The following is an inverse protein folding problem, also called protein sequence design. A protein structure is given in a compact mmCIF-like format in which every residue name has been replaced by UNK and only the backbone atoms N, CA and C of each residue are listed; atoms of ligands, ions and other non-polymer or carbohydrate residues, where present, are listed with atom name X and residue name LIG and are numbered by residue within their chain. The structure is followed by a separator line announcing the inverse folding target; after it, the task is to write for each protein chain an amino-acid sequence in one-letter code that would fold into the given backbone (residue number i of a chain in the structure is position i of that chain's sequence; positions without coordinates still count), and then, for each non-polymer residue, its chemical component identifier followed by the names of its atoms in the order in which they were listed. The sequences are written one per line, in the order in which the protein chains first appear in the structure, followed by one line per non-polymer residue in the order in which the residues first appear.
data_IF_029817080230
#
_entry.id   IF_029817080230
#
_cell.length_a   1.000
_cell.length_b   1.000
_cell.length_c   1.000
_cell.angle_alpha   90.00
_cell.angle_beta   90.00
_cell.angle_gamma   90.00
#
_symmetry.space_group_name_H-M   'P 1'
#
loop_
_entity.id
_entity.type
_entity.pdbx_description
1 polymer ?
#
# COMPACT_ATOMS: atom_id res chain seq x y z
N UNK A 1 7.53 -14.61 3.29
CA UNK A 1 7.58 -15.98 3.66
C UNK A 1 9.31 -15.98 3.45
N UNK A 2 9.76 -16.57 4.89
CA UNK A 2 11.19 -16.57 4.82
C UNK A 2 11.40 -17.12 5.92
N UNK A 3 11.75 -17.85 5.97
CA UNK A 3 12.67 -18.32 7.26
C UNK A 3 14.07 -18.36 7.00
N UNK A 4 14.78 -17.86 8.74
CA UNK A 4 16.10 -18.13 8.71
C UNK A 4 16.54 -19.11 9.13
N UNK A 5 18.12 -19.47 8.60
CA UNK A 5 18.59 -19.95 9.31
C UNK A 5 20.25 -19.60 9.34
N UNK A 6 20.84 -19.16 10.29
CA UNK A 6 22.08 -18.81 10.20
C UNK A 6 23.16 -19.82 10.12
N UNK A 7 24.62 -19.33 9.69
CA UNK A 7 26.13 -19.98 9.86
C UNK A 7 26.30 -20.53 9.08
N UNK A 8 27.62 -19.79 8.67
CA UNK A 8 28.84 -20.18 8.05
C UNK A 8 29.30 -20.60 6.46
N UNK A 9 30.13 -19.74 6.24
CA UNK A 9 31.22 -20.21 5.01
C UNK A 9 31.29 -21.01 3.98
N UNK A 10 30.75 -20.45 2.32
CA UNK A 10 31.17 -21.11 1.14
C UNK A 10 29.93 -22.18 0.80
N UNK A 11 29.05 -22.03 1.41
CA UNK A 11 28.04 -22.93 0.46
C UNK A 11 27.82 -22.61 -0.89
N UNK A 12 28.55 -23.07 -1.69
CA UNK A 12 27.50 -23.11 -3.06
C UNK A 12 26.81 -23.26 -3.55
N UNK A 13 25.35 -22.74 -4.24
CA UNK A 13 24.17 -23.14 -4.11
C UNK A 13 23.77 -24.16 -4.41
N UNK A 14 23.87 -25.17 -3.49
CA UNK A 14 23.13 -26.72 -3.99
C UNK A 14 21.97 -26.92 -4.46
N UNK A 15 21.28 -25.84 -4.82
CA UNK A 15 20.19 -25.78 -6.19
C UNK A 15 19.98 -24.40 -6.90
N UNK A 16 20.37 -24.66 -8.44
CA UNK A 16 20.09 -23.79 -8.74
C UNK A 16 18.89 -23.60 -9.90
N UNK A 17 17.46 -22.62 -9.86
CA UNK A 17 16.65 -22.89 -10.77
C UNK A 17 16.78 -23.29 -12.25
N UNK A 18 16.32 -24.60 -12.69
CA UNK A 18 16.68 -24.84 -13.47
C UNK A 18 16.09 -23.85 -15.38
N UNK A 19 16.90 -23.94 -16.22
CA UNK A 19 16.99 -23.37 -17.15
C UNK A 19 15.35 -23.78 -18.15
N UNK A 20 14.92 -22.89 -18.67
CA UNK A 20 13.71 -23.22 -19.47
C UNK A 20 14.10 -24.15 -20.30
N UNK A 21 13.24 -25.26 -20.55
CA UNK A 21 14.13 -26.37 -21.73
C UNK A 21 13.93 -26.51 -22.79
N UNK A 22 12.56 -25.19 -23.43
CA UNK A 22 11.88 -24.81 -24.92
C UNK A 22 10.56 -24.13 -24.14
N UNK A 23 10.43 -24.18 -26.00
CA UNK A 23 8.89 -23.84 -25.51
C UNK A 23 7.61 -24.69 -26.39
N UNK A 24 6.76 -24.66 -25.12
CA UNK A 24 5.35 -25.60 -25.71
C UNK A 24 4.95 -25.24 -27.29
N UNK A 25 4.76 -26.50 -27.60
CA UNK A 25 4.41 -26.15 -29.88
C UNK A 25 3.30 -26.91 -29.62
N UNK A 26 2.41 -27.53 -28.78
CA UNK A 26 1.03 -28.24 -28.20
C UNK A 26 -0.09 -27.18 -28.22
N UNK A 27 -0.85 -26.83 -28.85
CA UNK A 27 -2.56 -26.09 -28.83
C UNK A 27 -2.35 -25.36 -29.74
N UNK A 28 -3.91 -25.03 -29.98
CA UNK A 28 -4.28 -24.04 -30.81
C UNK A 28 -3.28 -22.44 -30.25
N UNK A 29 -3.09 -21.64 -31.22
CA UNK A 29 -1.81 -20.32 -31.29
C UNK A 29 -3.37 -19.47 -31.46
N UNK A 30 -3.09 -18.43 -29.68
CA UNK A 30 -4.46 -17.36 -30.19
C UNK A 30 -3.81 -16.28 -29.48
N UNK A 31 -4.16 -14.99 -29.79
CA UNK A 31 -3.56 -13.75 -30.07
C UNK A 31 -3.56 -12.89 -28.60
N UNK A 32 -3.45 -12.60 -27.84
CA UNK A 32 -3.11 -12.15 -26.65
C UNK A 32 -2.72 -11.14 -26.11
N UNK A 33 -2.96 -10.13 -25.50
CA UNK A 33 -2.65 -8.98 -24.83
C UNK A 33 -2.46 -8.56 -23.27
N UNK A 34 -1.19 -8.73 -22.97
CA UNK A 34 -0.75 -8.59 -21.44
C UNK A 34 -0.98 -6.79 -21.20
N UNK A 35 -1.12 -6.91 -19.59
CA UNK A 35 -0.99 -5.81 -19.28
C UNK A 35 0.59 -5.56 -19.17
N UNK A 36 1.35 -5.62 -19.45
CA UNK A 36 2.95 -5.51 -19.34
C UNK A 36 3.76 -4.64 -20.49
N UNK A 37 3.83 -3.27 -19.98
CA UNK A 37 4.35 -2.30 -20.99
C UNK A 37 5.92 -2.56 -21.18
N UNK A 38 6.12 -2.54 -22.39
CA UNK A 38 8.18 -2.50 -22.31
C UNK A 38 8.79 -1.37 -22.40
N UNK A 39 9.98 -1.08 -21.54
CA UNK A 39 10.14 -0.45 -20.97
C UNK A 39 11.32 -0.51 -21.77
N UNK A 40 11.99 0.97 -22.72
CA UNK A 40 13.13 0.77 -23.23
C UNK A 40 14.35 1.85 -21.95
N UNK A 41 15.30 0.76 -22.00
CA UNK A 41 16.79 1.30 -20.38
C UNK A 41 17.34 1.60 -21.66
N UNK A 42 18.67 2.93 -21.66
CA UNK A 42 19.69 2.66 -21.76
C UNK A 42 20.95 2.32 -21.55
N UNK A 43 22.12 1.70 -21.75
CA UNK A 43 22.78 1.11 -21.78
C UNK A 43 24.16 1.93 -21.31
N UNK A 44 24.02 2.44 -19.60
CA UNK A 44 24.74 2.63 -19.10
C UNK A 44 24.79 2.36 -17.85
N UNK A 45 25.89 3.19 -17.08
CA UNK A 45 25.83 2.58 -15.64
C UNK A 45 25.12 3.98 -15.13
N UNK A 46 24.58 3.40 -13.47
CA UNK A 46 24.29 4.58 -12.84
C UNK A 46 24.38 4.18 -11.65
N UNK A 47 24.96 5.62 -10.74
CA UNK A 47 25.29 5.82 -9.45
C UNK A 47 24.66 5.50 -8.57
N UNK A 48 25.00 4.39 -7.48
CA UNK A 48 24.12 4.17 -6.10
C UNK A 48 24.42 5.25 -5.12
N UNK A 49 24.10 5.49 -4.18
CA UNK A 49 24.14 6.16 -2.77
C UNK A 49 23.64 5.78 -2.08
N UNK A 50 24.53 5.92 -0.78
CA UNK A 50 23.52 5.40 0.37
C UNK A 50 23.59 6.95 1.21
N UNK A 51 21.88 6.62 1.35
CA UNK A 51 21.27 7.76 2.27
C UNK A 51 21.03 7.41 3.37
N UNK A 52 21.66 8.12 4.53
CA UNK A 52 21.48 8.01 5.50
C UNK A 52 20.53 9.29 6.58
N UNK A 53 19.36 9.18 7.26
CA UNK A 53 18.51 10.50 7.57
C UNK A 53 18.49 10.53 9.08
N UNK A 54 18.72 11.52 9.96
CA UNK A 54 18.42 11.45 11.34
C UNK A 54 17.69 12.72 11.66
N UNK A 55 16.74 12.22 12.33
CA UNK A 55 16.52 11.37 13.30
C UNK A 55 15.97 10.04 12.52
N UNK A 56 16.36 8.82 13.07
CA UNK A 56 16.01 7.40 12.79
C UNK A 56 14.69 6.92 12.75
N UNK A 57 14.49 6.41 12.08
CA UNK A 57 12.60 5.65 12.04
C UNK A 57 11.40 6.28 11.40
N UNK A 58 12.27 7.29 10.87
CA UNK A 58 10.61 8.70 9.98
C UNK A 58 10.15 7.20 9.23
N UNK A 59 8.62 7.84 9.36
CA UNK A 59 8.24 7.13 7.95
C UNK A 59 8.54 7.30 6.13
N UNK A 60 8.65 6.94 5.43
CA UNK A 60 9.31 6.59 3.77
C UNK A 60 8.52 7.67 3.50
N UNK A 61 7.31 8.52 3.93
CA UNK A 61 6.69 9.85 3.12
C UNK A 61 7.94 10.86 3.94
N UNK A 62 7.99 11.09 4.87
CA UNK A 62 9.17 12.17 5.24
C UNK A 62 10.25 12.12 4.47
N UNK A 63 10.80 11.07 4.99
CA UNK A 63 12.08 10.61 4.23
C UNK A 63 12.16 11.16 2.93
N UNK A 64 11.12 10.99 1.82
CA UNK A 64 11.13 11.52 0.71
C UNK A 64 10.61 12.83 0.91
N UNK A 65 10.32 13.52 1.96
CA UNK A 65 10.35 15.21 1.84
C UNK A 65 11.42 15.38 2.12
N UNK A 66 11.91 14.45 2.85
CA UNK A 66 13.64 15.39 3.20
C UNK A 66 14.57 15.18 2.25
N UNK A 67 14.63 14.29 1.42
CA UNK A 67 15.38 14.22 0.27
C UNK A 67 14.85 15.12 -0.95
N UNK A 68 13.99 15.54 -0.98
CA UNK A 68 12.92 16.46 -2.12
C UNK A 68 13.84 17.91 -1.48
N UNK A 69 13.78 18.37 -0.50
CA UNK A 69 14.02 19.30 0.30
C UNK A 69 15.76 19.60 -0.25
N UNK A 70 15.98 18.58 0.39
CA UNK A 70 17.55 18.33 0.29
C UNK A 70 18.20 18.40 -1.15
N UNK A 71 17.44 18.26 -2.00
CA UNK A 71 17.86 18.48 -3.26
C UNK A 71 17.69 19.95 -3.94
N UNK A 72 16.43 20.37 -3.82
CA UNK A 72 16.14 21.66 -3.69
C UNK A 72 17.06 22.60 -2.89
N UNK A 73 17.63 22.67 -1.48
CA UNK A 73 18.45 23.35 -0.81
C UNK A 73 19.35 23.55 -1.64
N UNK A 74 20.57 22.28 -1.50
CA UNK A 74 21.89 21.86 -2.40
C UNK A 74 21.74 21.95 -3.62
N UNK A 75 20.68 22.22 -4.65
CA UNK A 75 20.58 22.44 -5.97
C UNK A 75 22.36 23.00 -6.49
N UNK A 76 22.47 23.78 -6.26
CA UNK A 76 23.69 24.65 -6.69
C UNK A 76 25.13 24.13 -6.30
N UNK A 77 25.40 23.31 -4.91
CA UNK A 77 26.51 22.75 -4.58
C UNK A 77 26.52 21.51 -5.25
N UNK A 78 25.45 20.31 -4.70
CA UNK A 78 25.89 19.28 -5.42
C UNK A 78 25.03 18.73 -6.36
N UNK A 79 23.60 18.76 -6.31
CA UNK A 79 23.34 18.17 -7.25
C UNK A 79 22.92 18.95 -8.45
N UNK A 80 23.02 19.80 -8.88
CA UNK A 80 23.39 20.84 -10.10
C UNK A 80 21.61 20.92 -10.67
N UNK A 81 21.67 20.44 -11.94
CA UNK A 81 20.45 19.71 -12.45
C UNK A 81 19.94 18.76 -12.85
N UNK A 82 20.85 17.58 -12.26
CA UNK A 82 20.23 16.01 -11.66
C UNK A 82 19.37 16.37 -11.25
N UNK A 83 18.26 14.77 -11.07
CA UNK A 83 17.07 14.43 -10.33
C UNK A 83 17.20 13.53 -10.10
N UNK A 84 17.67 12.95 -8.90
CA UNK A 84 18.26 12.08 -7.49
C UNK A 84 16.80 11.32 -8.03
N UNK A 85 16.54 10.02 -7.90
CA UNK A 85 15.18 9.16 -7.22
C UNK A 85 16.07 7.90 -5.91
N UNK A 86 15.22 8.37 -5.40
CA UNK A 86 14.99 7.87 -3.82
C UNK A 86 14.15 6.35 -3.77
N UNK A 87 14.35 5.63 -2.96
CA UNK A 87 13.64 4.46 -2.41
C UNK A 87 13.06 4.75 -1.59
N UNK A 88 12.93 6.16 -0.84
CA UNK A 88 12.48 6.05 0.37
C UNK A 88 12.84 5.74 1.71
N UNK A 89 14.57 4.77 1.87
CA UNK A 89 15.12 4.58 2.76
C UNK A 89 16.69 5.09 2.90
N UNK A 90 16.97 4.73 1.88
CA UNK A 90 18.62 4.40 1.93
C UNK A 90 19.54 4.07 0.88
N UNK A 91 18.43 4.03 -0.62
CA UNK A 91 18.73 3.79 -1.69
C UNK A 91 18.54 5.04 -2.48
N UNK A 92 20.05 5.83 -3.24
CA UNK A 92 19.66 7.12 -4.06
C UNK A 92 20.37 6.59 -4.65
N UNK A 93 19.44 6.82 -6.01
CA UNK A 93 20.41 6.54 -7.16
C UNK A 93 20.53 8.32 -8.36
N UNK A 94 21.28 8.41 -9.54
CA UNK A 94 21.28 9.15 -10.62
C UNK A 94 22.27 8.98 -11.53
N UNK A 95 21.83 9.44 -12.40
CA UNK A 95 22.39 9.09 -14.10
C UNK A 95 23.53 9.86 -14.01
N UNK A 96 24.05 10.86 -13.47
CA UNK A 96 25.21 11.25 -13.75
C UNK A 96 25.80 11.50 -12.04
N UNK A 97 27.73 11.33 -12.13
CA UNK A 97 28.14 11.52 -10.56
C UNK A 97 27.73 12.78 -9.96
N UNK A 98 27.36 12.44 -8.27
CA UNK A 98 27.80 13.50 -7.63
C UNK A 98 28.94 14.55 -7.26
N UNK A 99 29.18 15.67 -6.58
CA UNK A 99 30.43 16.03 -6.35
C UNK A 99 30.60 15.47 -4.99
N UNK A 100 30.47 13.95 -4.43
CA UNK A 100 30.92 13.66 -3.08
C UNK A 100 32.06 13.18 -2.79
N UNK A 101 32.58 13.28 -2.02
CA UNK A 101 33.71 12.82 -1.59
C UNK A 101 33.64 10.81 -1.26
N UNK A 102 34.60 10.29 -1.12
CA UNK A 102 34.42 9.07 -1.09
C UNK A 102 33.64 8.63 0.50
N UNK A 103 34.29 9.80 1.52
CA UNK A 103 33.97 9.74 2.72
C UNK A 103 32.05 10.08 2.98
N UNK A 104 31.76 10.61 1.62
CA UNK A 104 30.53 10.88 1.82
C UNK A 104 30.56 12.79 2.12
N UNK A 105 29.20 13.03 2.65
CA UNK A 105 28.74 14.64 2.42
C UNK A 105 27.73 14.19 4.13
N UNK A 106 28.05 15.29 4.92
CA UNK A 106 26.91 15.87 5.65
C UNK A 106 26.15 16.71 5.78
N UNK A 107 24.67 16.50 5.32
CA UNK A 107 23.94 17.77 5.08
C UNK A 107 23.00 18.22 6.01
N UNK A 108 22.36 19.34 6.44
CA UNK A 108 21.70 20.23 7.74
C UNK A 108 20.43 20.20 6.62
N UNK A 109 19.15 19.56 7.08
CA UNK A 109 18.11 19.56 6.13
C UNK A 109 16.86 20.00 6.60
N UNK A 110 16.37 20.96 6.90
CA UNK A 110 15.13 21.21 7.59
C UNK A 110 13.99 21.90 6.88
N UNK A 111 12.78 20.66 7.40
CA UNK A 111 11.62 20.38 6.83
C UNK A 111 10.70 21.39 7.82
N UNK A 112 9.50 22.19 7.13
CA UNK A 112 8.58 22.99 7.85
C UNK A 112 7.76 21.73 8.89
N UNK A 113 8.02 21.99 10.48
CA UNK A 113 7.10 21.34 11.11
C UNK A 113 5.62 22.23 11.66
N UNK A 114 4.49 20.85 12.06
CA UNK A 114 3.20 21.18 12.80
C UNK A 114 3.48 22.26 13.78
N UNK A 115 2.83 23.38 13.72
CA UNK A 115 2.55 23.85 15.03
C UNK A 115 3.59 25.07 14.73
N UNK A 116 5.00 25.81 13.29
CA UNK A 116 5.44 26.56 13.20
C UNK A 116 6.85 26.23 14.04
N UNK A 117 7.60 24.99 14.11
CA UNK A 117 8.59 24.46 14.51
C UNK A 117 9.27 24.24 13.55
N UNK A 118 10.56 24.40 13.11
CA UNK A 118 11.51 23.41 12.08
C UNK A 118 11.85 22.33 12.54
N UNK A 119 11.64 21.24 11.46
CA UNK A 119 12.29 20.10 11.98
C UNK A 119 13.67 19.88 11.25
N UNK A 120 14.60 19.78 11.74
CA UNK A 120 15.86 19.26 11.34
C UNK A 120 15.76 18.29 11.25
N UNK A 121 17.35 17.51 10.33
CA UNK A 121 17.33 16.52 10.16
C UNK A 121 18.77 16.74 9.91
N UNK A 122 19.35 15.43 10.10
CA UNK A 122 21.06 15.18 9.18
C UNK A 122 20.73 14.85 8.52
N UNK A 123 21.28 14.26 6.86
CA UNK A 123 21.29 13.74 5.99
C UNK A 123 22.98 13.50 5.43
N UNK A 124 23.22 12.18 5.80
CA UNK A 124 24.50 11.69 5.33
C UNK A 124 24.45 11.08 4.10
N UNK A 125 25.24 11.78 2.82
CA UNK A 125 25.03 10.93 1.65
C UNK A 125 26.38 10.62 1.40
N UNK A 126 26.63 9.20 1.01
CA UNK A 126 28.12 7.95 0.44
C UNK A 126 27.85 7.38 -0.86
N UNK A 127 28.84 7.17 -2.00
CA UNK A 127 29.25 6.57 -2.92
C UNK A 127 28.95 5.14 -2.40
N UNK A 128 27.99 4.41 -3.33
CA UNK A 128 28.44 2.82 -2.96
C UNK A 128 29.15 2.38 -3.96
N UNK A 129 28.34 2.55 -5.35
CA UNK A 129 28.98 1.84 -6.09
C UNK A 129 28.04 1.98 -7.50
N UNK A 130 28.56 1.95 -8.85
CA UNK A 130 28.14 1.84 -10.15
C UNK A 130 26.69 0.60 -10.43
N UNK A 131 25.74 0.43 -10.32
CA UNK A 131 24.69 -0.05 -11.03
C UNK A 131 24.63 -0.55 -12.32
N UNK A 132 25.54 -1.32 -13.41
CA UNK A 132 25.40 -1.31 -14.35
C UNK A 132 24.28 -1.63 -15.20
N UNK A 133 23.51 -0.91 -16.25
CA UNK A 133 21.90 -1.48 -17.18
C UNK A 133 23.03 -1.70 -18.00
N UNK A 134 23.97 -2.24 -18.69
CA UNK A 134 24.42 -2.90 -19.75
C UNK A 134 24.85 -4.02 -19.15
N UNK A 135 25.24 -4.63 -18.30
CA UNK A 135 25.11 -6.13 -17.83
C UNK A 135 23.78 -6.47 -17.89
N UNK A 136 22.48 -5.72 -17.20
CA UNK A 136 20.88 -6.24 -17.27
C UNK A 136 20.99 -6.14 -18.45
N UNK A 137 21.23 -5.53 -19.97
CA UNK A 137 21.22 -5.74 -21.29
C UNK A 137 21.40 -7.51 -21.52
N UNK A 138 22.54 -7.73 -21.36
CA UNK A 138 23.52 -8.46 -21.49
C UNK A 138 22.60 -9.97 -20.62
N UNK A 139 22.23 -10.35 -19.41
CA UNK A 139 21.07 -10.92 -19.28
C UNK A 139 20.14 -10.87 -19.79
N UNK A 140 19.62 -9.88 -20.08
CA UNK A 140 18.28 -10.01 -20.74
C UNK A 140 17.92 -10.64 -22.34
N UNK A 141 19.45 -10.51 -22.85
CA UNK A 141 19.70 -11.18 -24.26
C UNK A 141 20.19 -12.75 -24.37
N UNK A 142 20.05 -13.07 -23.01
CA UNK A 142 20.98 -14.35 -23.14
C UNK A 142 22.54 -14.25 -23.09
N UNK A 143 23.25 -12.81 -23.15
CA UNK A 143 24.31 -13.29 -23.96
C UNK A 143 25.52 -13.34 -22.16
N UNK A 144 25.07 -13.05 -21.18
CA UNK A 144 25.32 -13.66 -19.83
C UNK A 144 24.63 -13.99 -18.64
N UNK A 145 25.29 -15.02 -18.21
CA UNK A 145 24.07 -15.35 -17.24
C UNK A 145 24.20 -14.68 -15.57
N UNK A 146 22.69 -14.50 -15.48
CA UNK A 146 22.71 -13.86 -13.61
C UNK A 146 23.88 -14.06 -13.11
N UNK A 147 24.40 -13.09 -12.52
CA UNK A 147 25.15 -13.94 -11.15
C UNK A 147 24.72 -14.50 -10.28
N UNK A 148 25.19 -15.40 -9.82
CA UNK A 148 24.48 -16.07 -8.25
C UNK A 148 23.61 -15.34 -7.58
N UNK A 149 22.31 -15.18 -6.77
CA UNK A 149 22.04 -14.94 -5.98
C UNK A 149 23.22 -14.82 -4.70
N UNK A 150 24.03 -13.54 -4.61
CA UNK A 150 24.75 -13.40 -3.58
C UNK A 150 23.81 -12.60 -2.58
N UNK A 151 23.61 -13.80 -1.64
CA UNK A 151 22.63 -12.89 -0.56
C UNK A 151 23.04 -11.97 0.22
N UNK A 152 24.29 -11.97 0.60
CA UNK A 152 25.09 -10.95 0.98
C UNK A 152 25.53 -9.46 0.10
N UNK A 153 24.73 -9.47 -1.57
CA UNK A 153 24.53 -8.39 -1.94
C UNK A 153 23.37 -7.48 -1.53
N UNK A 154 23.67 -6.05 -1.11
CA UNK A 154 22.82 -5.72 -1.25
C UNK A 154 21.17 -5.56 -2.14
N UNK A 155 19.87 -5.84 -1.98
CA UNK A 155 19.41 -5.38 -3.13
C UNK A 155 19.44 -4.18 -3.71
N UNK A 156 19.73 -3.23 -3.44
CA UNK A 156 20.48 -1.95 -4.36
C UNK A 156 21.16 -1.67 -5.27
N UNK A 157 22.12 -2.63 -5.13
CA UNK A 157 23.00 -2.69 -6.09
C UNK A 157 22.49 -3.72 -7.55
N UNK A 158 20.73 -4.43 -7.34
CA UNK A 158 20.46 -4.91 -8.24
C UNK A 158 19.53 -3.78 -9.70
N UNK A 159 20.34 -4.16 -10.47
CA UNK A 159 20.01 -3.44 -11.66
C UNK A 159 18.32 -2.85 -12.11
N UNK A 160 17.64 -4.15 -11.58
CA UNK A 160 16.29 -4.22 -12.02
C UNK A 160 15.79 -2.89 -10.80
N UNK A 161 16.16 -3.23 -9.35
CA UNK A 161 15.77 -2.68 -7.68
C UNK A 161 15.59 -1.08 -8.55
N UNK A 162 16.78 -0.84 -9.40
CA UNK A 162 17.47 0.54 -9.97
C UNK A 162 16.44 1.21 -10.53
N UNK A 163 15.76 0.28 -11.70
CA UNK A 163 14.87 0.56 -12.61
C UNK A 163 13.24 0.83 -12.02
N UNK A 164 13.06 -0.20 -11.43
CA UNK A 164 12.05 -0.33 -10.23
C UNK A 164 11.87 1.24 -9.30
N UNK A 165 12.86 1.58 -8.74
CA UNK A 165 13.04 2.75 -8.05
C UNK A 165 12.99 4.24 -9.09
N UNK A 166 13.91 4.08 -10.59
CA UNK A 166 12.73 5.56 -11.03
C UNK A 166 11.48 5.58 -11.36
N UNK A 167 11.20 4.37 -12.13
CA UNK A 167 9.77 4.02 -12.22
C UNK A 167 8.54 4.71 -11.24
N UNK A 168 9.14 3.98 -9.67
CA UNK A 168 8.28 4.45 -8.62
C UNK A 168 8.39 6.08 -8.25
N UNK A 169 9.16 6.29 -8.24
CA UNK A 169 9.76 8.02 -7.90
C UNK A 169 8.95 8.61 -7.76
N UNK A 170 8.43 9.56 -8.84
CA UNK A 170 6.96 10.22 -8.58
C UNK A 170 5.80 10.02 -8.25
N UNK A 171 5.39 8.33 -8.66
CA UNK A 171 4.06 8.08 -8.23
C UNK A 171 4.45 8.07 -6.61
N UNK A 172 5.16 7.39 -6.01
CA UNK A 172 5.44 7.17 -4.50
C UNK A 172 5.57 8.51 -3.72
N UNK A 173 5.85 9.91 -4.64
CA UNK A 173 5.53 11.47 -3.97
C UNK A 173 4.19 12.17 -4.14
N UNK A 174 3.88 11.89 -5.37
CA UNK A 174 2.22 11.81 -5.92
C UNK A 174 1.18 11.06 -5.28
N UNK A 175 1.13 9.71 -5.09
CA UNK A 175 0.50 8.91 -4.34
C UNK A 175 0.41 8.20 -3.01
N UNK A 176 -0.31 7.52 -2.44
CA UNK A 176 -0.83 6.97 -1.28
C UNK A 176 -0.04 5.34 -1.96
N UNK A 177 1.06 4.96 -1.27
CA UNK A 177 1.78 3.58 -1.66
C UNK A 177 0.74 2.81 -0.78
N UNK A 178 0.77 1.67 -1.08
CA UNK A 178 0.21 0.37 -0.68
C UNK A 178 1.01 -0.56 -0.89
N UNK A 179 2.11 -1.25 -0.56
CA UNK A 179 3.11 -2.35 -1.10
C UNK A 179 3.85 -2.20 -2.45
N UNK A 180 2.92 -2.47 -3.51
CA UNK A 180 3.51 -2.40 -4.93
C UNK A 180 2.58 -1.81 -5.54
N UNK A 181 1.36 -0.71 -5.07
CA UNK A 181 0.39 -0.18 -5.92
C UNK A 181 0.20 1.28 -4.86
N UNK A 182 -0.59 2.44 -5.54
CA UNK A 182 -0.35 3.50 -5.64
C UNK A 182 -2.22 3.77 -5.57
N UNK A 183 -2.32 4.74 -4.84
CA UNK A 183 -3.91 4.90 -4.58
C UNK A 183 -4.09 6.30 -3.97
N UNK A 184 -5.13 7.08 -4.39
CA UNK A 184 -5.85 8.21 -4.89
C UNK A 184 -7.01 8.43 -3.86
N UNK A 185 -7.52 9.31 -3.69
CA UNK A 185 -9.24 9.43 -3.07
C UNK A 185 -9.84 9.97 -4.01
N UNK A 186 -11.13 9.15 -4.33
CA UNK A 186 -12.10 9.38 -5.16
C UNK A 186 -12.17 11.21 -5.39
N UNK A 187 -12.40 11.43 -6.43
CA UNK A 187 -12.78 12.95 -7.47
C UNK A 187 -14.56 12.66 -8.03
N UNK A 188 -15.17 13.58 -7.05
CA UNK A 188 -17.03 13.90 -7.64
C UNK A 188 -17.46 13.01 -6.87
N UNK A 189 -17.05 11.74 -6.21
CA UNK A 189 -17.94 10.57 -6.26
C UNK A 189 -17.76 9.86 -5.13
N UNK A 190 -18.42 9.52 -3.90
CA UNK A 190 -17.79 8.52 -2.64
C UNK A 190 -18.09 7.56 -3.25
N UNK A 191 -17.12 6.73 -2.48
CA UNK A 191 -17.48 5.03 -2.95
C UNK A 191 -17.84 4.15 -1.45
N UNK A 192 -18.70 4.55 -0.57
CA UNK A 192 -18.60 4.64 0.90
C UNK A 192 -19.09 3.19 1.05
N UNK A 193 -18.58 2.84 1.99
CA UNK A 193 -18.23 0.83 2.60
C UNK A 193 -19.29 0.61 3.95
N UNK A 194 -19.72 2.47 4.69
CA UNK A 194 -20.25 2.28 5.57
C UNK A 194 -18.78 2.48 6.64
N UNK A 195 -19.14 2.83 7.95
CA UNK A 195 -18.44 2.63 9.03
C UNK A 195 -17.10 2.84 9.06
N UNK A 196 -17.44 4.83 8.04
CA UNK A 196 -16.19 5.20 8.46
C UNK A 196 -15.30 5.30 6.98
N UNK A 197 -15.38 4.38 6.08
CA UNK A 197 -14.89 3.36 4.84
C UNK A 197 -15.50 3.78 3.83
N UNK A 198 -14.13 3.70 2.77
CA UNK A 198 -14.48 4.01 1.72
C UNK A 198 -13.51 3.35 0.25
N UNK A 199 -13.88 3.22 -1.27
CA UNK A 199 -13.03 2.77 -1.53
C UNK A 199 -11.84 3.95 -2.32
N UNK A 200 -10.76 3.53 -2.36
CA UNK A 200 -9.96 4.17 -3.33
C UNK A 200 -9.72 3.16 -4.34
N UNK A 201 -9.32 4.21 -5.39
CA UNK A 201 -9.42 3.20 -6.83
C UNK A 201 -7.57 3.89 -6.77
N UNK A 202 -7.03 3.23 -7.63
CA UNK A 202 -5.53 3.16 -7.86
C UNK A 202 -4.70 2.37 -8.93
N UNK A 203 -3.98 1.83 -8.61
CA UNK A 203 -2.77 1.06 -9.95
C UNK A 203 -1.61 0.14 -9.11
N UNK A 204 -1.49 -1.41 -9.27
CA UNK A 204 -0.54 -1.58 -9.03
C UNK A 204 0.56 -1.49 -10.45
N UNK A 205 1.87 -1.64 -9.95
CA UNK A 205 2.62 -1.27 -10.42
C UNK A 205 4.07 -2.22 -10.07
N UNK A 206 4.78 -3.20 -11.55
CA UNK A 206 5.98 -3.60 -11.13
C UNK A 206 7.03 -3.91 -12.32
N UNK A 207 8.34 -3.43 -12.13
CA UNK A 207 9.16 -3.68 -13.34
C UNK A 207 9.81 -5.02 -12.96
N UNK A 208 9.66 -6.00 -14.46
CA UNK A 208 9.93 -7.06 -14.69
C UNK A 208 10.90 -7.79 -15.47
N UNK A 209 11.83 -8.47 -15.72
CA UNK A 209 12.63 -8.81 -16.73
C UNK A 209 11.53 -9.76 -17.14
N UNK A 210 11.71 -9.57 -19.21
CA UNK A 210 10.96 -10.76 -19.79
C UNK A 210 12.16 -10.93 -20.88
N UNK A 211 11.89 -12.03 -21.41
CA UNK A 211 13.01 -12.22 -22.84
C UNK A 211 13.30 -11.15 -23.73
N UNK A 212 14.20 -10.43 -23.47
CA UNK A 212 14.85 -9.35 -24.02
C UNK A 212 14.84 -8.03 -23.91
N UNK A 213 13.75 -8.11 -23.05
CA UNK A 213 13.58 -6.28 -22.68
C UNK A 213 12.88 -6.45 -21.15
N UNK A 214 13.26 -5.32 -20.67
CA UNK A 214 12.23 -4.49 -19.12
C UNK A 214 10.75 -4.61 -19.95
N UNK A 215 9.96 -5.16 -18.24
CA UNK A 215 8.48 -4.59 -18.94
C UNK A 215 7.85 -4.68 -17.68
N UNK A 216 7.21 -3.03 -17.61
CA UNK A 216 6.54 -2.27 -16.72
C UNK A 216 4.98 -3.24 -16.59
N UNK A 217 4.18 -4.30 -15.74
CA UNK A 217 3.50 -4.14 -15.20
C UNK A 217 2.31 -3.75 -14.47
N UNK A 218 0.94 -3.20 -15.16
CA UNK A 218 0.06 -2.10 -14.63
C UNK A 218 -1.09 -3.05 -14.53
N UNK A 219 -1.88 -2.84 -13.41
CA UNK A 219 -2.67 -3.54 -13.69
C UNK A 219 -3.90 -2.31 -12.30
N UNK A 220 -5.06 -1.99 -12.66
CA UNK A 220 -6.21 -1.44 -12.14
C UNK A 220 -5.87 -1.95 -10.15
N UNK A 221 -6.18 -1.70 -9.53
CA UNK A 221 -6.15 -1.76 -8.00
C UNK A 221 -7.65 -0.79 -7.23
N UNK A 222 -8.33 -2.02 -6.54
CA UNK A 222 -8.79 -0.95 -5.62
C UNK A 222 -8.43 -1.66 -3.98
N UNK A 223 -8.89 -0.58 -3.11
CA UNK A 223 -8.80 -0.89 -1.28
C UNK A 223 -9.06 0.33 -0.68
N UNK A 224 -9.50 -0.53 0.45
CA UNK A 224 -10.59 0.06 1.55
C UNK A 224 -9.62 1.17 2.11
N UNK A 225 -9.83 2.28 2.30
CA UNK A 225 -9.10 3.54 3.00
C UNK A 225 -10.62 4.15 4.32
N UNK A 226 -9.73 4.98 4.98
CA UNK A 226 -10.61 5.51 6.00
C UNK A 226 -11.00 6.48 5.34
N UNK A 227 -12.61 7.30 5.37
CA UNK A 227 -12.78 8.91 4.89
C UNK A 227 -12.27 9.91 5.62
N UNK A 228 -12.04 10.80 4.99
CA UNK A 228 -11.51 12.26 5.61
C UNK A 228 -12.43 13.13 6.03
N UNK A 229 -13.15 12.33 7.33
CA UNK A 229 -14.03 13.46 7.79
C UNK A 229 -14.25 13.48 9.62
N UNK A 230 -15.16 14.39 9.78
CA UNK A 230 -15.59 14.87 11.68
C UNK A 230 -15.29 13.27 12.26
N UNK A 231 -14.03 13.08 13.49
CA UNK A 231 -14.33 12.22 14.73
C UNK A 231 -15.68 12.01 14.90
N UNK A 232 -16.86 12.98 15.35
CA UNK A 232 -18.62 12.57 15.49
C UNK A 232 -18.83 12.17 14.17
N UNK A 233 -18.59 12.29 12.98
CA UNK A 233 -19.29 11.75 11.84
C UNK A 233 -18.82 10.06 11.86
N UNK A 234 -17.34 9.89 11.75
CA UNK A 234 -16.98 8.55 12.13
C UNK A 234 -17.54 7.64 13.14
N UNK A 235 -18.03 8.02 14.29
CA UNK A 235 -18.53 7.59 15.33
C UNK A 235 -19.56 7.49 14.69
N UNK A 236 -20.39 8.53 14.11
CA UNK A 236 -21.92 8.50 13.74
C UNK A 236 -21.94 6.94 12.48
N UNK A 237 -20.85 6.71 11.64
CA UNK A 237 -20.91 5.87 10.96
C UNK A 237 -20.85 4.84 11.67
N UNK A 238 -19.93 4.31 12.58
CA UNK A 238 -19.62 3.18 13.28
C UNK A 238 -20.63 2.51 14.06
N UNK A 239 -21.14 3.45 14.92
CA UNK A 239 -22.43 3.06 15.87
C UNK A 239 -23.97 3.12 15.49
N UNK A 240 -24.03 3.92 14.30
CA UNK A 240 -25.13 3.86 13.25
C UNK A 240 -26.13 4.59 14.10
N UNK A 241 -25.55 5.89 13.76
CA UNK A 241 -26.27 7.10 14.39
C UNK A 241 -26.33 7.62 13.28
N UNK A 242 -27.84 7.84 13.48
CA UNK A 242 -28.64 9.14 12.36
C UNK A 242 -27.94 10.56 12.46
N UNK A 243 -28.66 10.94 13.64
CA UNK A 243 -28.48 12.26 13.90
C UNK A 243 -27.92 11.99 15.52
N UNK A 244 -26.72 12.88 15.75
CA UNK A 244 -26.17 13.41 17.13
C UNK A 244 -26.45 14.09 18.15
N UNK A 245 -27.52 14.82 17.57
CA UNK A 245 -28.01 15.98 18.24
C UNK A 245 -29.44 15.59 19.01
N UNK A 246 -30.00 14.39 18.47
CA UNK A 246 -30.72 12.93 18.95
C UNK A 246 -30.30 12.07 20.16
N UNK A 247 -28.97 12.44 20.40
CA UNK A 247 -27.85 11.90 21.61
C UNK A 247 -27.68 12.53 22.41
N UNK A 248 -28.54 12.60 23.25
CA UNK A 248 -28.10 13.61 25.02
C UNK A 248 -27.33 13.11 25.64
N UNK A 249 -27.51 11.99 26.16
CA UNK A 249 -26.75 10.52 27.06
C UNK A 249 -25.39 10.73 26.24
N UNK A 250 -24.70 10.08 27.19
CA UNK A 250 -23.08 9.63 27.20
C UNK A 250 -23.27 7.91 26.62
N UNK A 251 -22.00 7.57 25.71
CA UNK A 251 -22.28 6.09 25.17
C UNK A 251 -22.17 5.31 26.26
N UNK A 252 -22.99 4.37 25.75
CA UNK A 252 -23.27 3.22 26.33
C UNK A 252 -21.65 2.47 26.54
N UNK A 253 -21.57 1.76 27.46
CA UNK A 253 -19.77 0.97 27.24
C UNK A 253 -19.88 0.37 26.33
N UNK A 254 -20.90 -0.53 25.65
CA UNK A 254 -20.87 -1.21 24.54
C UNK A 254 -20.79 -0.34 23.01
N UNK A 255 -20.96 0.41 23.26
CA UNK A 255 -20.91 1.56 21.91
C UNK A 255 -19.60 2.02 21.68
N UNK A 256 -18.91 2.86 23.38
CA UNK A 256 -17.53 3.07 23.46
C UNK A 256 -16.73 2.25 23.27
N UNK A 257 -16.37 0.62 22.92
CA UNK A 257 -15.80 -0.25 23.19
C UNK A 257 -16.06 -0.51 21.73
N UNK A 258 -17.07 -0.33 21.25
CA UNK A 258 -17.05 -0.66 19.49
C UNK A 258 -16.30 0.59 18.58
N UNK A 259 -16.89 1.93 19.24
CA UNK A 259 -16.21 3.11 18.60
C UNK A 259 -14.53 2.67 19.10
N UNK A 260 -14.30 2.35 20.23
CA UNK A 260 -12.76 2.50 20.20
C UNK A 260 -11.99 1.51 19.54
N UNK A 261 -12.16 0.30 19.16
CA UNK A 261 -11.68 -0.66 18.00
C UNK A 261 -11.86 0.09 17.19
N UNK A 262 -12.63 1.11 16.37
CA UNK A 262 -12.51 1.48 14.90
C UNK A 262 -11.20 2.01 15.32
N UNK A 263 -11.44 3.44 15.70
CA UNK A 263 -10.41 4.41 16.00
C UNK A 263 -9.17 4.31 16.33
N UNK A 264 -9.11 3.52 17.23
CA UNK A 264 -7.30 3.25 18.02
C UNK A 264 -6.74 2.85 16.88
N UNK A 265 -5.53 3.72 16.88
CA UNK A 265 -4.19 3.60 15.78
C UNK A 265 -4.18 4.47 14.59
N UNK A 266 -5.53 4.55 14.34
CA UNK A 266 -5.57 5.66 13.36
C UNK A 266 -5.27 7.45 13.70
N UNK A 267 -4.91 8.71 12.80
CA UNK A 267 -4.21 9.77 12.89
C UNK A 267 -5.12 10.48 12.79
N UNK A 268 -5.45 11.29 13.50
CA UNK A 268 -6.59 12.77 13.60
C UNK A 268 -5.74 13.90 13.91
N UNK A 269 -6.41 15.36 13.13
CA UNK A 269 -5.57 16.08 12.89
C UNK A 269 -6.77 17.00 13.77
N UNK A 270 -6.11 18.33 14.44
CA UNK A 270 -6.30 18.80 15.56
C UNK A 270 -6.58 20.65 14.68
N UNK A 271 -8.11 21.12 14.59
CA UNK A 271 -8.32 22.36 14.14
C UNK A 271 -8.31 23.52 15.24
N UNK A 272 -8.34 23.74 16.42
CA UNK A 272 -8.56 24.51 17.42
C UNK A 272 -7.65 25.36 17.72
N UNK A 273 -6.02 25.33 16.71
CA UNK A 273 -4.67 26.07 16.95
C UNK A 273 -4.97 26.86 16.01
N UNK A 274 -5.96 27.25 14.61
CA UNK A 274 -6.35 27.94 13.57
C UNK A 274 -5.22 27.61 12.69
N UNK A 275 -4.29 27.81 12.14
CA UNK A 275 -3.31 27.75 10.99
C UNK A 275 -2.52 26.90 11.49
N UNK A 276 -2.22 25.85 12.80
CA UNK A 276 -1.64 24.83 13.13
C UNK A 276 -2.14 23.57 13.17
N UNK A 277 -2.15 22.73 12.31
CA UNK A 277 -3.15 21.50 12.19
C UNK A 277 -2.16 20.58 12.68
N UNK A 278 -1.73 20.46 13.95
CA UNK A 278 -1.31 19.01 14.32
C UNK A 278 -1.78 17.85 14.22
N UNK A 279 -1.03 16.55 14.01
CA UNK A 279 -1.48 15.25 13.60
C UNK A 279 -1.03 14.36 15.10
N UNK A 280 -2.28 13.98 15.41
CA UNK A 280 -1.98 12.74 16.76
C UNK A 280 -2.50 11.62 16.45
N UNK A 281 -1.67 10.38 16.49
CA UNK A 281 -2.17 8.77 16.83
C UNK A 281 -2.76 8.66 17.83
N UNK A 282 -4.89 8.26 17.70
CA UNK A 282 -5.35 7.88 18.54
C UNK A 282 -4.58 6.15 19.72
N UNK A 283 -4.41 6.54 20.91
CA UNK A 283 -4.34 5.16 21.41
C UNK A 283 -5.24 4.75 22.35
N UNK A 284 -6.10 5.63 22.51
CA UNK A 284 -7.50 5.27 23.75
C UNK A 284 -8.35 6.38 23.39
N UNK A 285 -9.97 5.49 24.07
CA UNK A 285 -11.20 6.41 24.55
C UNK A 285 -11.43 6.38 25.44
N UNK A 286 -11.47 8.03 26.37
CA UNK A 286 -11.84 7.46 27.58
C UNK A 286 -13.16 7.48 27.82
N UNK A 287 -13.44 6.73 29.37
CA UNK A 287 -14.52 6.49 29.88
C UNK A 287 -15.41 7.40 30.22
N UNK A 288 -14.46 8.55 30.72
CA UNK A 288 -15.36 9.71 31.26
C UNK A 288 -15.84 10.91 29.65
N UNK A 289 -16.96 10.88 30.05
CA UNK A 289 -16.87 12.28 29.36
C UNK A 289 -16.27 13.61 29.32
N UNK A 290 -16.09 14.01 28.45
CA UNK A 290 -15.28 15.57 28.62
C UNK A 290 -15.53 16.63 29.41
N UNK A 291 -17.04 16.39 29.71
CA UNK A 291 -17.21 16.99 31.05
C UNK A 291 -16.44 16.62 32.49
N UNK A 292 -16.56 15.63 32.40
CA UNK A 292 -15.94 14.67 33.56
C UNK A 292 -14.63 14.17 33.56
N UNK A 293 -13.67 13.90 32.27
CA UNK A 293 -12.49 13.51 32.21
C UNK A 293 -11.61 14.69 32.43
N UNK A 294 -10.71 14.55 33.38
CA UNK A 294 -9.69 15.65 34.01
C UNK A 294 -8.24 15.23 33.72
N UNK A 295 -7.00 15.62 33.83
CA UNK A 295 -6.10 15.92 33.52
C UNK A 295 -5.02 16.96 34.45
N UNK A 296 -4.27 16.52 35.19
CA UNK A 296 -3.26 17.11 35.84
C UNK A 296 -2.80 18.84 34.89
N UNK A 297 -2.88 19.87 35.07
CA UNK A 297 -2.84 20.50 35.20
C UNK A 297 -1.27 21.82 35.12
N UNK A 298 -0.51 21.79 34.89
CA UNK A 298 0.56 22.93 35.68
C UNK A 298 -0.22 24.88 35.39
N UNK A 299 -0.25 25.18 36.23
CA UNK A 299 -0.64 26.55 36.00
C UNK A 299 0.80 26.91 36.10
N UNK A 300 0.71 28.72 35.76
CA UNK A 300 2.44 29.48 35.56
C UNK A 300 3.16 29.74 37.21
N UNK A 301 1.93 29.57 37.92
CA UNK A 301 2.56 29.62 39.13
C UNK A 301 3.55 28.40 39.50
N UNK A 302 3.52 27.68 38.62
CA UNK A 302 3.97 26.22 39.46
C UNK A 302 2.91 24.93 40.01
N UNK A 303 1.95 25.33 40.34
CA UNK A 303 1.21 24.58 41.19
C UNK A 303 0.28 23.69 40.04
N UNK A 304 -0.12 22.44 40.13
CA UNK A 304 -0.69 21.54 39.89
C UNK A 304 -2.09 21.38 40.45
N UNK A 305 -3.19 21.64 39.17
CA UNK A 305 -4.51 21.72 39.57
C UNK A 305 -5.15 20.24 38.58
N UNK A 306 -6.25 19.64 38.89
CA UNK A 306 -6.73 18.87 38.37
C UNK A 306 -7.70 19.63 37.51
N UNK A 307 -7.84 19.92 35.90
CA UNK A 307 -8.62 20.64 35.01
C UNK A 307 -9.55 19.54 34.64
N UNK A 308 -10.85 19.88 34.33
CA UNK A 308 -11.64 19.10 33.25
C UNK A 308 -11.53 19.63 31.67
N UNK A 309 -11.30 18.75 31.09
CA UNK A 309 -11.09 18.77 29.77
C UNK A 309 -12.01 19.77 28.79
N UNK A 310 -13.35 19.78 29.29
CA UNK A 310 -14.17 20.50 28.88
C UNK A 310 -13.95 22.05 29.10
N UNK A 311 -13.35 22.78 31.09
CA UNK A 311 -13.01 23.43 31.11
C UNK A 311 -11.85 24.03 30.14
N UNK A 312 -10.83 23.51 30.51
CA UNK A 312 -9.50 23.37 29.69
C UNK A 312 -10.09 24.24 28.13
N UNK A 313 -10.58 24.01 27.78
CA UNK A 313 -10.80 24.35 26.13
C UNK A 313 -12.18 25.34 25.97
N UNK A 314 -12.14 25.49 27.17
CA UNK A 314 -13.60 27.10 27.70
C UNK A 314 -12.46 28.27 28.32
N UNK A 315 -11.51 27.64 28.64
CA UNK A 315 -10.65 28.73 29.60
C UNK A 315 -9.11 29.10 28.21
N UNK A 316 -8.61 28.37 27.65
CA UNK A 316 -7.64 28.40 26.99
C UNK A 316 -7.93 28.54 25.59
N UNK A 317 -8.64 28.62 25.08
CA UNK A 317 -9.44 28.67 23.39
C UNK A 317 -10.39 29.04 23.40
N UNK A 318 -11.35 29.84 24.25
CA UNK A 318 -12.44 30.25 24.52
C UNK A 318 -13.78 29.34 23.40
N UNK A 319 -13.10 28.41 24.05
CA UNK A 319 -14.30 27.17 22.85
C UNK A 319 -15.36 26.43 23.82
N UNK A 320 -16.28 26.99 23.57
CA UNK A 320 -17.53 25.92 24.08
C UNK A 320 -18.02 24.53 23.22
N UNK A 321 -17.71 23.19 24.25
CA UNK A 321 -18.22 22.67 23.61
C UNK A 321 -19.56 21.61 23.20
N UNK A 322 -20.02 21.54 22.48
CA UNK A 322 -21.64 20.79 21.83
C UNK A 322 -22.08 20.00 22.67
N UNK A 323 -20.75 18.81 22.83
CA UNK A 323 -21.08 17.73 22.95
C UNK A 323 -20.02 17.28 24.03
N UNK A 324 -19.97 18.01 24.98
CA UNK A 324 -19.70 17.70 26.56
C UNK A 324 -19.69 16.12 27.19
N UNK A 325 -20.46 15.71 26.48
CA UNK A 325 -20.98 14.06 27.74
C UNK A 325 -20.85 13.60 26.62
N UNK A 326 -19.26 13.52 25.68
CA UNK A 326 -19.00 12.73 24.48
C UNK A 326 -17.74 12.16 25.68
N UNK A 327 -16.82 11.18 25.29
CA UNK A 327 -15.95 10.78 25.60
C UNK A 327 -15.07 11.95 24.65
N UNK A 328 -13.66 11.45 25.41
CA UNK A 328 -12.39 12.10 25.04
C UNK A 328 -11.43 11.16 23.74
N UNK A 329 -11.08 11.43 22.71
CA UNK A 329 -9.68 10.50 22.15
C UNK A 329 -8.09 10.61 23.22
N UNK A 330 -8.02 9.72 23.81
CA UNK A 330 -6.31 9.75 24.18
C UNK A 330 -5.21 9.47 23.01
N UNK A 331 -4.85 10.40 22.95
CA UNK A 331 -3.38 10.84 21.85
C UNK A 331 -1.71 10.81 22.22
N UNK A 332 -0.79 9.92 21.46
CA UNK A 332 0.02 9.87 21.40
C UNK A 332 0.42 8.85 22.45
N UNK A 333 1.37 9.41 23.92
CA UNK A 333 2.00 8.26 24.33
C UNK A 333 0.37 7.63 25.50
N UNK A 334 0.08 6.18 26.15
CA UNK A 334 -0.82 6.02 26.80
C UNK A 334 -0.24 6.23 28.00
N UNK A 335 0.64 6.36 28.53
CA UNK A 335 1.47 7.04 29.87
C UNK A 335 1.00 8.29 29.93
N UNK A 336 0.64 9.27 28.69
CA UNK A 336 0.81 10.70 29.09
C UNK A 336 -0.93 10.92 28.86
N UNK A 337 -1.26 12.23 29.62
CA UNK A 337 -2.32 12.46 29.37
C UNK A 337 -3.40 13.41 28.68
N UNK A 338 -2.90 13.05 27.54
CA UNK A 338 -3.19 14.38 26.40
C UNK A 338 -4.70 13.99 25.79
N UNK A 339 -5.54 14.75 25.80
CA UNK A 339 -6.87 14.22 25.73
C UNK A 339 -7.44 15.37 24.73
N UNK A 340 -8.45 14.72 23.47
CA UNK A 340 -9.15 15.76 22.66
C UNK A 340 -10.57 15.15 22.74
N UNK A 341 -11.15 16.28 22.97
CA UNK A 341 -12.88 16.51 22.54
C UNK A 341 -13.14 15.90 21.22
N UNK A 342 -14.11 15.23 20.88
CA UNK A 342 -14.28 14.43 19.52
C UNK A 342 -14.52 15.70 18.64
N UNK A 343 -15.14 17.13 18.96
CA UNK A 343 -15.50 18.09 17.99
C UNK A 343 -14.02 18.43 17.52
N UNK A 344 -13.28 18.79 18.23
CA UNK A 344 -11.77 19.76 17.94
C UNK A 344 -10.81 18.66 17.09
N UNK A 345 -11.22 17.80 16.43
CA UNK A 345 -10.69 16.90 15.95
C UNK A 345 -11.45 16.41 14.14
N UNK A 346 -11.27 17.32 13.43
CA UNK A 346 -12.52 17.11 12.45
C UNK A 346 -11.60 16.55 11.09
N UNK A 347 -10.49 15.75 11.10
CA UNK A 347 -10.41 14.84 10.25
C UNK A 347 -9.75 13.72 10.45
N UNK A 348 -10.22 12.11 10.19
CA UNK A 348 -9.26 11.30 9.95
C UNK A 348 -8.42 11.75 9.33
N UNK A 349 -6.94 11.91 9.21
CA UNK A 349 -6.11 11.87 8.23
C UNK A 349 -5.83 10.54 7.54
N UNK A 350 -6.14 10.59 6.24
CA UNK A 350 -5.74 9.68 5.40
C UNK A 350 -4.88 10.81 4.35
N UNK A 351 -3.35 10.27 4.56
CA UNK A 351 -2.72 10.88 3.07
C UNK A 351 -3.33 10.63 2.15
N UNK A 352 -3.68 12.06 1.31
CA UNK A 352 -4.62 11.57 -0.21
C UNK A 352 -3.35 12.79 -0.96
N UNK A 353 -3.39 12.62 -2.12
CA UNK A 353 -3.21 12.79 -3.19
C UNK A 353 -4.26 12.64 -4.52
N UNK A 354 -4.83 13.60 -5.18
CA UNK A 354 -5.66 13.16 -5.75
C UNK A 354 -5.05 12.27 -7.43
N UNK A 355 -5.94 11.78 -7.92
CA UNK A 355 -5.95 11.13 -9.22
C UNK A 355 -7.43 10.36 -9.87
N UNK A 356 -7.96 10.64 -11.07
CA UNK A 356 -8.85 10.20 -11.70
C UNK A 356 -8.50 9.14 -12.41
N UNK A 357 -9.59 8.21 -12.08
CA UNK A 357 -9.13 6.52 -12.48
C UNK A 357 -10.11 6.75 -14.10
N UNK A 358 -9.47 6.87 -14.98
CA UNK A 358 -9.75 5.74 -16.18
C UNK A 358 -8.60 6.11 -16.95
N UNK A 359 -7.79 5.13 -18.04
CA UNK A 359 -7.06 5.15 -19.31
C UNK A 359 -5.05 5.38 -17.98
N UNK A 360 -4.94 4.26 -17.21
CA UNK A 360 -3.45 4.40 -16.09
C UNK A 360 -2.39 4.20 -17.21
N UNK A 361 -2.13 4.22 -18.08
CA UNK A 361 -1.01 4.52 -18.74
C UNK A 361 -1.00 5.69 -19.59
N UNK A 362 -2.07 6.18 -20.31
CA UNK A 362 -1.69 7.18 -21.23
C UNK A 362 -2.15 8.10 -20.65
N UNK A 363 -2.64 8.00 -19.62
CA UNK A 363 -3.08 9.12 -18.27
C UNK A 363 -2.00 9.66 -16.86
N UNK A 364 -1.44 8.59 -17.09
CA UNK A 364 0.33 8.62 -16.26
C UNK A 364 1.33 9.00 -16.87
N UNK A 365 1.04 9.17 -18.13
CA UNK A 365 2.23 9.86 -19.11
C UNK A 365 3.50 9.74 -19.04
N UNK A 366 4.04 8.64 -18.50
CA UNK A 366 5.84 8.20 -18.06
C UNK A 366 6.45 8.93 -18.66
N UNK A 367 6.53 9.40 -20.75
CA UNK A 367 7.22 10.08 -21.40
C UNK A 367 7.24 11.81 -20.44
N UNK A 368 6.19 12.22 -20.00
CA UNK A 368 6.36 13.27 -19.15
C UNK A 368 6.78 13.63 -17.74
N UNK A 369 7.70 12.31 -17.39
CA UNK A 369 7.52 12.06 -16.09
C UNK A 369 9.54 12.56 -15.79
N UNK A 370 9.88 13.56 -15.41
CA UNK A 370 10.98 14.19 -15.58
C UNK A 370 11.97 13.37 -14.84
N UNK A 371 11.72 12.41 -13.55
CA UNK A 371 12.70 11.43 -13.18
C UNK A 371 12.72 10.41 -14.15
N UNK A 372 11.89 9.81 -14.93
CA UNK A 372 12.15 9.01 -16.48
C UNK A 372 12.88 9.46 -17.13
N UNK A 373 12.77 10.70 -18.05
CA UNK A 373 13.71 11.64 -18.75
C UNK A 373 14.76 11.80 -17.95
N UNK A 374 15.22 12.15 -16.80
CA UNK A 374 16.56 12.16 -16.42
C UNK A 374 17.28 10.81 -16.50
N UNK A 375 16.87 9.37 -16.69
CA UNK A 375 17.19 8.39 -16.53
C UNK A 375 17.05 7.84 -18.43
N UNK A 376 16.77 8.32 -18.99
CA UNK A 376 16.96 8.23 -20.41
C UNK A 376 15.74 7.28 -20.71
N UNK A 377 14.37 6.76 -19.52
CA UNK A 377 13.78 5.23 -20.19
C UNK A 377 12.69 5.75 -20.79
N UNK A 378 11.87 5.07 -22.10
CA UNK A 378 11.36 4.95 -22.85
C UNK A 378 10.07 3.80 -22.37
N UNK A 379 8.72 4.18 -22.26
CA UNK A 379 7.57 3.39 -21.73
C UNK A 379 6.74 3.26 -23.25
N UNK A 380 6.56 2.45 -23.66
CA UNK A 380 5.27 2.11 -24.17
C UNK A 380 3.49 2.07 -24.02
N UNK A 381 3.32 2.80 -24.54
CA UNK A 381 1.68 3.19 -23.97
C UNK A 381 0.62 1.89 -24.62
N UNK A 382 1.47 1.13 -25.77
CA UNK A 382 0.73 -0.29 -26.17
C UNK A 382 0.73 -1.77 -24.99
N UNK A 383 0.08 -2.33 -24.86
CA UNK A 383 -0.18 -3.55 -24.58
C UNK A 383 0.70 -4.59 -25.08
N UNK A 384 1.18 -5.59 -24.33
CA UNK A 384 2.36 -6.30 -24.91
C UNK A 384 1.61 -7.46 -26.06
N UNK A 385 1.84 -7.57 -26.88
CA UNK A 385 0.98 -8.22 -27.97
C UNK A 385 2.25 -10.00 -27.95
N UNK A 386 1.56 -11.04 -27.26
CA UNK A 386 1.83 -12.45 -26.57
C UNK A 386 1.43 -13.38 -27.91
N UNK A 387 1.71 -14.12 -27.82
CA UNK A 387 1.27 -15.64 -28.85
C UNK A 387 0.93 -16.24 -27.46
N UNK A 388 -0.51 -16.94 -27.42
CA UNK A 388 -1.00 -17.99 -26.09
C UNK A 388 -0.89 -19.57 -27.18
N UNK A 389 -1.66 -20.39 -26.27
CA UNK A 389 -1.96 -21.39 -27.08
C UNK A 389 -2.93 -22.14 -26.14
N UNK A 390 -3.98 -22.36 -26.80
CA UNK A 390 -4.80 -23.47 -25.98
C UNK A 390 -5.46 -24.36 -26.54
N UNK A 391 -4.54 -25.24 -25.05
CA UNK A 391 -4.12 -26.82 -24.66
C UNK A 391 -5.38 -27.48 -24.96
N UNK A 392 -5.75 -28.64 -26.01
CA UNK A 392 -6.81 -29.18 -25.88
C UNK A 392 -6.92 -29.63 -24.11
N UNK A 393 -8.52 -29.62 -23.81
CA UNK A 393 -8.95 -30.14 -23.08
C UNK A 393 -8.58 -31.73 -22.78
N UNK A 394 -7.94 -32.40 -21.29
CA UNK A 394 -8.13 -33.73 -21.02
C UNK A 394 -9.51 -34.37 -21.12
N UNK A 395 -9.63 -35.45 -21.67
CA UNK A 395 -10.33 -36.47 -21.62
C UNK A 395 -11.34 -37.02 -20.05
N UNK A 396 -12.53 -36.95 -19.64
CA UNK A 396 -12.64 -37.65 -18.47
C UNK A 396 -13.21 -39.12 -18.56
N UNK A 397 -12.43 -40.06 -17.69
CA UNK A 397 -13.62 -41.25 -17.95
C UNK A 397 -14.34 -41.64 -16.88
N UNK A 398 -15.44 -42.00 -17.52
CA UNK A 398 -16.61 -42.13 -16.02
C UNK A 398 -17.01 -43.89 -16.19
N UNK A 399 -17.62 -44.23 -14.81
CA UNK A 399 -18.15 -45.32 -14.56
C UNK A 399 -19.59 -45.59 -15.03
N UNK A 400 -19.92 -46.89 -14.75
CA UNK A 400 -21.31 -47.48 -14.60
C UNK A 400 -21.06 -48.47 -16.11
N UNK A 401 -22.43 -49.24 -16.59
CA UNK A 401 -22.90 -50.01 -17.65
C UNK A 401 -23.15 -49.46 -19.01
N UNK A 402 -23.14 -48.04 -18.86
CA UNK A 402 -24.28 -47.13 -20.20
C UNK A 402 -23.46 -46.71 -21.26
N UNK A 403 -22.45 -46.35 -20.72
CA UNK A 403 -21.33 -45.73 -22.02
C UNK A 403 -20.56 -46.68 -23.21
N UNK A 404 -21.24 -46.51 -24.44
CA UNK A 404 -20.60 -47.36 -25.68
C UNK A 404 -19.27 -45.86 -25.66
N UNK A 405 -19.21 -45.27 -24.83
CA UNK A 405 -17.77 -44.51 -25.11
C UNK A 405 -17.50 -43.97 -23.52
N UNK A 406 -16.46 -44.82 -23.63
CA UNK A 406 -15.81 -44.87 -21.83
C UNK A 406 -15.25 -43.13 -21.73
N UNK A 407 -14.94 -42.36 -22.40
CA UNK A 407 -14.42 -41.05 -22.69
C UNK A 407 -15.51 -39.62 -22.95
N UNK A 408 -16.02 -39.07 -21.96
CA UNK A 408 -16.26 -37.41 -23.08
C UNK A 408 -15.45 -36.66 -23.47
N UNK A 409 -15.82 -36.29 -24.54
CA UNK A 409 -15.25 -34.49 -25.22
C UNK A 409 -16.35 -33.71 -24.31
N UNK A 410 -15.96 -32.35 -23.84
CA UNK A 410 -16.52 -31.49 -23.34
C UNK A 410 -17.63 -30.97 -24.39
N UNK A 411 -18.89 -29.92 -24.17
CA UNK A 411 -19.98 -29.70 -24.86
C UNK A 411 -19.27 -28.81 -25.45
N UNK A 412 -19.65 -28.81 -26.77
CA UNK A 412 -19.16 -27.76 -27.66
C UNK A 412 -20.26 -26.82 -27.36
N UNK A 413 -20.10 -25.69 -26.52
CA UNK A 413 -21.12 -24.76 -26.52
C UNK A 413 -19.80 -23.76 -27.55
N UNK A 414 -20.53 -22.97 -27.72
CA UNK A 414 -19.79 -21.98 -28.88
C UNK A 414 -18.52 -21.05 -28.45
N UNK A 415 -18.18 -21.26 -26.99
CA UNK A 415 -17.64 -20.91 -26.41
C UNK A 415 -16.55 -21.78 -25.70
N UNK A 416 -15.06 -21.81 -26.22
CA UNK A 416 -14.28 -22.40 -25.69
C UNK A 416 -14.07 -22.27 -23.99
N UNK A 417 -14.51 -23.16 -23.29
CA UNK A 417 -14.83 -23.60 -22.05
C UNK A 417 -15.00 -24.81 -21.80
N UNK A 418 -14.18 -25.56 -21.23
CA UNK A 418 -14.68 -26.68 -20.82
C UNK A 418 -15.24 -26.83 -19.43
N UNK A 419 -16.21 -27.04 -19.80
CA UNK A 419 -17.16 -27.48 -19.01
C UNK A 419 -17.83 -28.64 -19.11
N UNK A 420 -18.13 -29.68 -17.63
CA UNK A 420 -18.30 -30.58 -17.60
C UNK A 420 -19.49 -31.00 -17.06
N UNK A 421 -20.69 -31.95 -17.57
CA UNK A 421 -21.90 -31.93 -16.51
C UNK A 421 -22.36 -33.40 -16.50
N UNK A 422 -22.50 -34.02 -15.40
CA UNK A 422 -22.84 -35.23 -15.24
C UNK A 422 -23.93 -35.72 -15.58
N UNK A 423 -24.71 -35.32 -16.88
CA UNK A 423 -26.00 -35.58 -17.63
C UNK A 423 -25.59 -36.89 -17.93
N UNK A 424 -26.70 -38.15 -17.49
CA UNK A 424 -26.02 -39.54 -18.03
C UNK A 424 -25.00 -40.52 -17.53
N UNK A 425 -24.27 -39.58 -16.69
CA UNK A 425 -22.79 -40.36 -16.58
C UNK A 425 -23.20 -40.45 -15.26
N UNK A 426 -22.27 -42.02 -14.70
CA UNK A 426 -22.02 -42.56 -13.51
C UNK A 426 -20.79 -41.81 -13.21
N UNK A 427 -20.36 -42.00 -11.11
CA UNK A 427 -19.04 -41.78 -11.03
C UNK A 427 -18.18 -42.93 -11.23
N UNK A 428 -16.90 -42.66 -11.59
CA UNK A 428 -16.10 -43.93 -11.78
C UNK A 428 -16.11 -44.68 -10.75
N UNK A 429 -15.70 -44.77 -9.31
CA UNK A 429 -16.51 -45.81 -8.47
C UNK A 429 -17.73 -45.03 -7.48
N UNK A 430 -18.59 -46.01 -7.75
CA UNK A 430 -20.13 -45.80 -7.24
C UNK A 430 -20.01 -46.33 -5.37
N UNK A 431 -19.99 -45.45 -4.90
CA UNK A 431 -20.33 -45.73 -3.33
C UNK A 431 -21.90 -45.90 -3.11
N UNK A 432 -22.19 -46.75 -2.60
CA UNK A 432 -23.74 -46.76 -2.13
C UNK A 432 -23.69 -46.27 -0.97
N UNK A 433 -24.19 -45.51 -0.21
CA UNK A 433 -25.13 -44.97 0.57
C UNK A 433 -25.54 -46.33 1.10
N UNK A 434 -25.54 -46.60 2.15
CA UNK A 434 -26.06 -47.62 2.85
C UNK A 434 -26.93 -47.57 4.05
N UNK A 435 -26.42 -45.97 4.87
CA UNK A 435 -26.93 -46.00 5.69
C UNK A 435 -26.74 -44.14 5.61
N UNK A 436 -27.58 -43.49 5.45
CA UNK A 436 -27.46 -42.10 5.77
C UNK A 436 -28.61 -41.43 6.73
N UNK A 437 -27.83 -40.85 7.41
CA UNK A 437 -28.68 -39.77 8.05
C UNK A 437 -28.66 -38.14 8.13
N UNK A 438 -30.15 -38.15 8.43
CA UNK A 438 -30.34 -36.43 7.96
C UNK A 438 -31.00 -35.73 9.44
N UNK A 439 -30.11 -34.69 9.46
CA UNK A 439 -30.15 -33.47 10.66
C UNK A 439 -30.55 -32.15 10.11
N UNK A 440 -31.92 -31.84 10.78
CA UNK A 440 -32.28 -30.70 10.25
C UNK A 440 -32.48 -29.58 11.45
N UNK A 441 -31.37 -28.57 11.27
CA UNK A 441 -31.46 -27.61 12.65
C UNK A 441 -31.95 -26.81 12.26
N UNK A 442 -33.26 -26.40 10.96
CA UNK A 442 -34.04 -25.83 10.77
C UNK A 442 -35.54 -25.73 12.23
N UNK A 443 -35.56 -24.81 12.70
CA UNK A 443 -36.79 -24.66 13.34
C UNK A 443 -37.95 -25.10 12.85
N UNK A 444 -38.30 -25.76 12.81
CA UNK A 444 -39.65 -26.44 12.28
C UNK A 444 -41.03 -25.34 13.15
N UNK A 445 -41.42 -24.59 12.47
CA UNK A 445 -42.83 -24.75 13.38
C UNK A 445 -43.63 -25.58 13.00
N UNK A 446 -43.94 -26.12 14.29
CA UNK A 446 -45.05 -27.43 14.20
C UNK A 446 -46.49 -27.02 13.71
N UNK A 447 -46.64 -27.45 12.66
CA UNK A 447 -48.11 -27.26 11.94
C UNK A 447 -48.44 -28.88 12.36
N UNK A 448 -49.57 -29.16 12.90
CA UNK A 448 -50.19 -30.10 13.34
C UNK A 448 -51.03 -30.71 12.10
N UNK A 449 -50.30 -32.09 11.83
CA UNK A 449 -50.98 -32.79 10.87
C UNK A 449 -52.16 -33.56 11.87
N UNK A 450 -53.60 -33.29 11.72
CA UNK A 450 -54.61 -33.68 11.86
C UNK A 450 -54.91 -35.13 11.22
N UNK A 451 -54.65 -36.28 12.45
CA UNK A 451 -55.08 -38.07 12.49
C UNK A 451 -54.82 -38.43 10.14
#
# INVERSE_FOLDING_TARGET
VALSLSGDVGAQALFSVPRRPGYGTVGKPIKLLANCFQVEIPKMDVYLYEVDIKPEKCPRRVNREVVDSMVQHFKVTIFGDRRPVYDGKKSLYTANPLPVAPAGVDLDVTLPGEGGKDRPFKVSIKFVSLVSWHLLHEVLTGRSTSEPLELDKPISTNPVHAVDVVLRHLPSMKYTPVGRSFFSAPEGYDHPLGGGREVWFGFHQSVRPAMWKMMLNIDVSATAFYKAQPVIQFMCEVLDIHNIDEQPRPLTDSHRVKFTKEIKGLKVEVTHCGTMRRKYRVCNVTRRPASHQTFPLQLENGQTVERTVAQYFREKYSLQLKYPHLPCLQVGQEQKHTYLPLEVSPAIHTSSLVVTSLILVRSANYEADPFVQEFQFKVRDEMAHVTGRVLPAPMLQYGGRVSTEHFMVPFLSITHISLFILRGQQIYTVIQAVHSLLYIVAKCRFFSVVT
#
